data_IF_626126036277
#
_entry.id   IF_626126036277
#
_cell.length_a   1.000
_cell.length_b   1.000
_cell.length_c   1.000
_cell.angle_alpha   90.00
_cell.angle_beta   90.00
_cell.angle_gamma   90.00
#
_symmetry.space_group_name_H-M   'P 1'
#
loop_
_entity.id
_entity.type
_entity.pdbx_description
1 polymer ?
#
# COMPACT_ATOMS: atom_id res chain seq x y z
N UNK A 1 -27.03 107.01 -20.06
CA UNK A 1 -27.22 105.89 -19.96
C UNK A 1 -26.20 105.07 -20.80
N UNK A 2 -25.01 104.77 -20.06
CA UNK A 2 -24.12 103.74 -20.69
C UNK A 2 -23.08 103.09 -19.62
N UNK A 3 -23.75 102.43 -18.33
CA UNK A 3 -22.80 101.59 -17.46
C UNK A 3 -23.15 100.36 -17.68
N UNK A 4 -24.12 99.79 -18.29
CA UNK A 4 -24.05 98.15 -18.87
C UNK A 4 -23.19 97.36 -19.26
N UNK A 5 -22.13 97.88 -20.43
CA UNK A 5 -21.46 96.94 -21.03
C UNK A 5 -20.01 96.23 -20.39
N UNK A 6 -19.85 97.21 -19.11
CA UNK A 6 -19.05 97.21 -18.34
C UNK A 6 -18.74 96.11 -17.35
N UNK A 7 -19.51 95.95 -16.64
CA UNK A 7 -20.16 94.99 -15.90
C UNK A 7 -20.22 93.51 -16.12
N UNK A 8 -21.13 93.08 -17.48
CA UNK A 8 -21.19 91.99 -18.58
C UNK A 8 -19.77 92.00 -18.94
N UNK A 9 -18.67 92.52 -19.24
CA UNK A 9 -17.12 92.19 -19.74
C UNK A 9 -16.74 91.86 -18.57
N UNK A 10 -16.63 92.42 -17.59
CA UNK A 10 -15.82 91.75 -16.13
C UNK A 10 -16.54 90.77 -15.61
N UNK A 11 -17.65 90.34 -15.81
CA UNK A 11 -18.15 89.24 -15.23
C UNK A 11 -17.83 87.63 -16.70
N UNK A 12 -17.45 88.53 -17.38
CA UNK A 12 -17.45 87.13 -18.54
C UNK A 12 -15.81 86.92 -18.25
N UNK A 13 -15.00 88.15 -17.58
CA UNK A 13 -13.52 87.82 -17.48
C UNK A 13 -13.14 86.79 -15.99
N UNK A 14 -14.08 87.18 -15.17
CA UNK A 14 -14.08 85.87 -14.21
C UNK A 14 -14.63 84.51 -14.32
N UNK A 15 -15.77 84.39 -15.25
CA UNK A 15 -15.71 82.84 -15.97
C UNK A 15 -14.82 82.49 -16.45
N UNK A 16 -13.72 82.89 -16.78
CA UNK A 16 -12.81 82.39 -17.74
C UNK A 16 -11.57 82.03 -16.99
N UNK A 17 -11.70 82.26 -15.45
CA UNK A 17 -10.23 82.41 -14.98
C UNK A 17 -10.30 81.49 -13.87
N UNK A 18 -11.94 80.59 -13.91
CA UNK A 18 -12.08 79.17 -12.83
C UNK A 18 -12.16 78.17 -13.48
N UNK A 19 -11.67 78.41 -14.76
CA UNK A 19 -11.36 76.95 -15.89
C UNK A 19 -9.87 76.14 -16.26
N UNK A 20 -8.65 76.50 -14.60
CA UNK A 20 -7.31 76.01 -15.27
C UNK A 20 -7.01 75.74 -13.44
N UNK A 21 -7.70 74.51 -13.31
CA UNK A 21 -7.43 74.35 -12.12
C UNK A 21 -6.50 72.65 -12.22
N UNK A 22 -5.13 72.97 -12.98
CA UNK A 22 -4.60 71.91 -13.27
C UNK A 22 -4.09 70.93 -12.19
N UNK A 23 -3.96 71.85 -11.18
CA UNK A 23 -3.29 71.72 -9.59
C UNK A 23 -3.95 70.27 -9.35
N UNK A 24 -5.46 69.76 -9.53
CA UNK A 24 -6.35 69.45 -8.97
C UNK A 24 -6.48 67.89 -9.80
N UNK A 25 -6.14 68.38 -11.31
CA UNK A 25 -6.01 67.35 -11.97
C UNK A 25 -4.69 65.96 -12.24
N UNK A 26 -3.76 66.91 -11.59
CA UNK A 26 -2.53 66.30 -11.76
C UNK A 26 -2.58 65.22 -10.03
N UNK A 27 -2.90 65.92 -8.72
CA UNK A 27 -3.20 65.44 -7.74
C UNK A 27 -4.31 64.20 -8.01
N UNK A 28 -5.38 64.26 -8.23
CA UNK A 28 -6.23 63.30 -8.87
C UNK A 28 -5.74 62.02 -9.39
N UNK A 29 -4.72 62.36 -10.96
CA UNK A 29 -3.67 61.74 -11.28
C UNK A 29 -2.41 60.60 -10.91
N UNK A 30 -2.25 61.49 -9.22
CA UNK A 30 -1.03 60.62 -8.56
C UNK A 30 -1.75 60.12 -7.75
N UNK A 31 -2.88 60.30 -7.50
CA UNK A 31 -4.18 59.33 -6.45
C UNK A 31 -4.35 58.00 -7.36
N UNK A 32 -5.21 58.11 -8.27
CA UNK A 32 -5.10 57.04 -9.54
C UNK A 32 -3.96 56.16 -9.59
N UNK A 33 -2.79 56.56 -9.93
CA UNK A 33 -1.75 55.72 -10.14
C UNK A 33 -1.01 54.87 -8.64
N UNK A 34 -1.16 55.55 -7.22
CA UNK A 34 -1.27 54.82 -6.45
C UNK A 34 -2.10 53.78 -6.17
N UNK A 35 -3.51 54.47 -6.28
CA UNK A 35 -4.38 53.30 -6.27
C UNK A 35 -4.27 52.12 -7.29
N UNK A 36 -3.90 52.38 -8.49
CA UNK A 36 -3.44 50.90 -9.63
C UNK A 36 -2.47 50.34 -9.12
N UNK A 37 -0.95 51.14 -8.75
CA UNK A 37 -0.28 50.37 -8.11
C UNK A 37 -0.51 49.11 -6.92
N UNK A 38 -1.25 49.62 -5.75
CA UNK A 38 -2.07 48.91 -4.60
C UNK A 38 -2.75 47.37 -5.71
N UNK A 39 -3.75 48.00 -6.03
CA UNK A 39 -4.58 46.94 -6.92
C UNK A 39 -3.98 45.89 -7.51
N UNK A 40 -2.83 46.05 -8.13
CA UNK A 40 -1.93 45.30 -9.34
C UNK A 40 -1.27 44.15 -7.57
N UNK A 41 -0.49 45.21 -6.65
CA UNK A 41 -0.05 44.55 -5.81
C UNK A 41 -0.88 43.28 -5.01
N UNK A 42 -2.13 43.77 -4.36
CA UNK A 42 -2.63 42.56 -4.20
C UNK A 42 -3.55 41.71 -5.13
N UNK A 43 -3.32 41.95 -6.47
CA UNK A 43 -3.53 40.93 -7.61
C UNK A 43 -3.13 39.95 -7.40
N UNK A 44 -1.65 40.00 -7.63
CA UNK A 44 -0.46 39.29 -7.78
C UNK A 44 -0.18 38.49 -6.29
N UNK A 45 -0.52 39.32 -4.56
CA UNK A 45 -0.69 38.33 -3.78
C UNK A 45 -1.52 37.48 -3.81
N UNK A 46 -2.63 37.31 -4.49
CA UNK A 46 -3.95 36.48 -4.18
C UNK A 46 -3.36 35.74 -5.55
N UNK A 47 -2.86 36.07 -6.50
CA UNK A 47 -2.10 34.70 -7.31
C UNK A 47 -1.41 33.77 -6.90
N UNK A 48 -0.11 34.19 -6.19
CA UNK A 48 0.30 33.36 -5.36
C UNK A 48 -0.14 32.35 -4.14
N UNK A 49 -0.91 33.33 -3.31
CA UNK A 49 -2.02 32.59 -2.47
C UNK A 49 -2.95 31.47 -3.09
N UNK A 50 -3.46 31.67 -4.49
CA UNK A 50 -3.91 30.55 -4.83
C UNK A 50 -3.57 29.49 -5.88
N UNK A 51 -2.36 29.75 -6.12
CA UNK A 51 -0.94 28.95 -6.74
C UNK A 51 -0.73 28.05 -5.39
N UNK A 52 -0.38 28.69 -4.22
CA UNK A 52 0.20 27.73 -3.08
C UNK A 52 -0.91 26.76 -2.75
N UNK A 53 -1.97 27.33 -2.55
CA UNK A 53 -3.56 26.46 -2.29
C UNK A 53 -3.19 25.47 -3.23
N UNK A 54 -3.14 25.48 -4.34
CA UNK A 54 -3.00 24.32 -5.72
C UNK A 54 -2.11 23.56 -5.52
N UNK A 55 -1.09 23.81 -5.13
CA UNK A 55 0.45 22.94 -4.56
C UNK A 55 0.09 21.91 -3.27
N UNK A 56 -0.64 23.12 -2.32
CA UNK A 56 -1.15 22.08 -1.09
C UNK A 56 -2.23 21.21 -1.72
N UNK A 57 -3.32 21.15 -2.34
CA UNK A 57 -4.11 19.77 -2.52
C UNK A 57 -3.30 19.22 -3.54
N UNK A 58 -2.50 19.80 -4.29
CA UNK A 58 -1.32 18.17 -5.29
C UNK A 58 -0.68 17.47 -4.32
N UNK A 59 -0.16 18.26 -3.27
CA UNK A 59 0.67 17.26 -1.95
C UNK A 59 -0.35 16.51 -1.31
N UNK A 60 -1.57 16.69 -1.26
CA UNK A 60 -2.47 15.82 -0.33
C UNK A 60 -2.84 14.62 -1.37
N UNK A 61 -3.18 14.92 -2.28
CA UNK A 61 -3.45 13.90 -3.61
C UNK A 61 -2.60 13.24 -3.52
N UNK A 62 -1.60 13.36 -3.73
CA UNK A 62 -0.01 12.78 -4.19
C UNK A 62 0.41 11.68 -2.66
N UNK A 63 0.06 12.35 -1.62
CA UNK A 63 0.26 11.67 -0.64
C UNK A 63 -0.81 10.42 -0.04
N UNK A 64 -1.98 11.10 -0.43
CA UNK A 64 -2.95 9.74 -0.28
C UNK A 64 -2.98 8.75 -1.33
N UNK A 65 -2.72 9.29 -2.57
CA UNK A 65 -2.15 7.80 -3.52
C UNK A 65 -0.78 7.01 -3.17
N UNK A 66 -0.26 7.72 -2.24
CA UNK A 66 0.85 6.74 -1.83
C UNK A 66 0.34 6.09 -0.74
N UNK A 67 -0.68 6.24 0.04
CA UNK A 67 -0.98 5.54 1.39
C UNK A 67 -1.83 4.61 0.93
N UNK A 68 -2.67 4.72 -0.66
CA UNK A 68 -3.07 3.46 -1.18
C UNK A 68 -1.92 2.44 -1.75
N UNK A 69 -1.68 3.02 -2.42
CA UNK A 69 -0.60 2.12 -2.97
C UNK A 69 0.58 1.23 -1.93
N UNK A 70 0.63 1.87 -0.37
CA UNK A 70 1.41 1.06 0.74
C UNK A 70 0.60 0.33 1.37
N UNK A 71 -1.05 0.17 1.04
CA UNK A 71 -1.81 0.01 1.96
C UNK A 71 -1.81 -1.21 0.70
N UNK A 72 -2.24 -1.35 -0.49
CA UNK A 72 -2.82 -2.03 -1.71
C UNK A 72 -1.04 -3.38 -1.84
N UNK A 73 -0.38 -3.22 -1.90
CA UNK A 73 0.54 -3.67 -2.01
C UNK A 73 1.40 -4.59 -0.69
N UNK A 74 0.39 -4.46 0.49
CA UNK A 74 1.12 -5.02 1.46
C UNK A 74 -0.64 -6.13 1.88
N UNK A 75 -1.71 -5.81 1.06
CA UNK A 75 -2.58 -6.67 1.30
C UNK A 75 -2.60 -8.05 0.76
N UNK A 76 -2.10 -7.77 -0.82
CA UNK A 76 -2.57 -9.19 -1.20
C UNK A 76 -0.81 -9.46 -1.06
N UNK A 77 -0.88 -10.89 -0.62
CA UNK A 77 0.00 -12.01 -0.43
C UNK A 77 0.23 -13.09 -1.59
N UNK A 78 0.73 -13.49 -2.55
CA UNK A 78 1.50 -14.17 -3.57
C UNK A 78 2.37 -14.73 -2.85
N UNK A 79 2.41 -16.00 -3.60
CA UNK A 79 3.65 -16.72 -3.49
C UNK A 79 4.46 -16.35 -4.65
N UNK A 80 5.55 -16.29 -4.30
CA UNK A 80 6.77 -16.12 -5.30
C UNK A 80 6.47 -17.04 -6.69
N UNK A 81 6.67 -17.04 -7.90
CA UNK A 81 6.38 -17.55 -8.96
C UNK A 81 7.04 -19.34 -8.66
N UNK A 82 8.20 -18.97 -8.38
CA UNK A 82 9.28 -20.33 -8.01
C UNK A 82 8.87 -20.65 -7.02
N UNK A 83 8.45 -20.49 -6.31
CA UNK A 83 7.61 -21.20 -4.85
C UNK A 83 6.26 -22.11 -5.28
N UNK A 84 5.23 -21.50 -6.07
CA UNK A 84 4.01 -21.17 -6.05
C UNK A 84 3.57 -23.27 -6.75
N UNK A 85 2.42 -23.38 -6.50
CA UNK A 85 2.29 -25.09 -7.48
C UNK A 85 2.58 -25.93 -6.71
N UNK A 86 2.94 -27.21 -7.16
CA UNK A 86 2.86 -28.67 -6.57
C UNK A 86 4.13 -28.64 -6.46
N UNK A 87 4.45 -29.34 -5.31
CA UNK A 87 5.59 -30.42 -4.49
C UNK A 87 5.47 -31.30 -3.94
N UNK A 88 6.12 -32.37 -4.62
CA UNK A 88 6.59 -33.91 -3.80
C UNK A 88 7.22 -33.37 -2.34
N UNK A 89 6.72 -34.15 -1.27
CA UNK A 89 7.25 -33.58 0.32
C UNK A 89 7.69 -35.03 0.59
N UNK A 90 8.99 -35.24 0.80
CA UNK A 90 9.08 -36.51 1.64
C UNK A 90 9.45 -36.67 3.13
N UNK A 91 8.71 -36.44 4.23
CA UNK A 91 9.09 -36.51 5.19
C UNK A 91 9.79 -38.13 5.98
N UNK A 92 10.40 -37.92 6.80
CA UNK A 92 11.89 -38.96 7.26
C UNK A 92 10.91 -38.40 8.84
N UNK A 93 10.33 -39.19 9.72
CA UNK A 93 10.77 -39.11 10.99
C UNK A 93 11.61 -39.20 11.74
N UNK A 94 12.41 -38.58 12.92
CA UNK A 94 13.93 -38.61 13.57
C UNK A 94 13.86 -38.71 14.43
N UNK A 95 12.38 -37.95 15.32
CA UNK A 95 12.40 -38.38 16.80
C UNK A 95 10.52 -38.32 17.25
N UNK A 96 10.41 -39.25 18.21
CA UNK A 96 8.99 -39.21 18.14
C UNK A 96 8.92 -40.17 19.56
N UNK A 97 8.10 -39.64 20.44
CA UNK A 97 8.04 -40.04 21.66
C UNK A 97 5.96 -40.71 21.93
N UNK A 98 5.99 -40.67 20.26
CA UNK A 98 4.39 -40.92 20.28
C UNK A 98 4.17 -42.52 19.67
N UNK A 99 2.99 -43.59 20.23
CA UNK A 99 2.91 -44.51 20.03
C UNK A 99 2.97 -44.80 18.33
N UNK A 100 1.73 -44.05 17.40
CA UNK A 100 1.56 -43.68 16.40
C UNK A 100 2.70 -43.70 15.65
N UNK A 101 3.85 -43.09 15.86
CA UNK A 101 4.87 -43.05 14.92
C UNK A 101 6.45 -43.20 15.31
N UNK A 102 6.68 -44.11 14.33
CA UNK A 102 7.89 -44.85 14.74
C UNK A 102 9.11 -43.98 14.08
N UNK A 103 10.37 -43.96 14.67
CA UNK A 103 11.26 -43.65 13.87
C UNK A 103 12.23 -44.33 13.04
N UNK A 104 12.47 -43.24 12.05
CA UNK A 104 12.85 -43.97 10.57
C UNK A 104 11.62 -43.94 9.50
N UNK A 105 10.28 -44.12 9.89
CA UNK A 105 9.10 -43.88 9.32
C UNK A 105 9.23 -42.89 8.23
N UNK A 106 8.56 -43.26 6.79
CA UNK A 106 8.73 -42.13 5.78
C UNK A 106 7.65 -41.83 5.12
N UNK A 107 7.20 -40.81 4.86
CA UNK A 107 5.83 -40.61 4.19
C UNK A 107 5.94 -39.91 2.84
N UNK A 108 5.53 -40.02 1.79
CA UNK A 108 5.21 -39.17 0.51
C UNK A 108 4.18 -38.77 0.11
N UNK A 109 4.13 -37.54 -0.02
CA UNK A 109 2.96 -36.39 0.27
C UNK A 109 2.96 -36.05 -0.95
N UNK A 110 1.89 -35.44 -1.48
CA UNK A 110 1.58 -34.23 -2.94
C UNK A 110 1.37 -33.16 -1.58
N UNK A 111 1.70 -31.55 -2.29
CA UNK A 111 1.68 -30.83 -1.27
C UNK A 111 1.37 -29.44 -2.20
N UNK A 112 0.50 -28.84 -2.48
CA UNK A 112 0.23 -27.68 -3.38
C UNK A 112 0.26 -26.02 -2.96
N UNK A 113 1.06 -25.26 -3.24
CA UNK A 113 1.36 -23.97 -2.75
C UNK A 113 0.54 -23.04 -2.96
N UNK A 114 -0.65 -22.48 -2.69
CA UNK A 114 -1.61 -21.65 -2.85
C UNK A 114 -1.96 -20.24 -2.44
N UNK A 115 -2.26 -19.17 -3.08
CA UNK A 115 -2.38 -18.21 -2.62
C UNK A 115 -4.06 -17.60 -2.81
N UNK A 116 -4.74 -17.18 -2.18
CA UNK A 116 -5.52 -16.11 -2.15
C UNK A 116 -5.94 -14.98 -2.27
N UNK A 117 -6.11 -13.91 -2.08
CA UNK A 117 -6.55 -12.60 -2.14
C UNK A 117 -5.54 -12.21 -0.62
N UNK A 118 -5.78 -12.67 0.46
CA UNK A 118 -5.42 -12.18 1.60
C UNK A 118 -4.38 -13.14 2.61
N UNK A 119 -4.33 -14.18 1.78
CA UNK A 119 -3.57 -15.60 2.80
C UNK A 119 -2.59 -16.56 1.66
N UNK A 120 -1.42 -16.68 2.20
CA UNK A 120 -1.10 -17.60 2.20
C UNK A 120 -1.05 -19.16 2.61
N UNK A 121 -1.42 -20.28 1.54
CA UNK A 121 -1.59 -21.49 2.21
C UNK A 121 -0.99 -22.21 1.73
N UNK A 122 -0.99 -23.93 2.22
CA UNK A 122 -0.79 -24.56 0.96
C UNK A 122 -1.47 -26.00 1.53
N UNK A 123 -1.83 -27.18 0.72
CA UNK A 123 -2.85 -27.60 0.51
C UNK A 123 -2.00 -29.15 0.75
N UNK A 124 -2.37 -30.45 1.41
CA UNK A 124 -1.98 -31.48 1.46
C UNK A 124 -3.19 -32.78 0.98
N UNK A 125 -1.98 -33.07 -0.41
CA UNK A 125 -2.97 -34.04 -1.50
C UNK A 125 -2.60 -35.26 -1.09
N UNK A 126 -4.13 -35.97 -1.36
CA UNK A 126 -4.06 -37.42 -1.45
C UNK A 126 -3.32 -37.93 -2.90
N UNK A 127 -3.61 -39.28 -3.23
CA UNK A 127 -3.40 -39.68 -4.48
C UNK A 127 -3.97 -39.94 -5.85
N UNK A 128 -5.36 -39.12 -5.12
CA UNK A 128 -6.84 -38.91 -6.16
C UNK A 128 -6.59 -37.24 -6.22
N UNK A 129 -6.02 -36.41 -5.62
CA UNK A 129 -5.44 -35.14 -5.95
C UNK A 129 -6.55 -34.23 -5.66
N UNK A 130 -7.42 -35.08 -4.27
CA UNK A 130 -7.84 -34.33 -3.02
C UNK A 130 -7.64 -33.43 -1.98
N UNK A 131 -8.07 -32.17 -1.46
CA UNK A 131 -7.25 -31.75 -0.45
C UNK A 131 -7.55 -32.61 0.72
N UNK A 132 -6.48 -33.15 1.57
CA UNK A 132 -7.00 -33.81 2.99
C UNK A 132 -6.93 -32.93 3.78
N UNK A 133 -5.75 -31.65 3.78
CA UNK A 133 -5.58 -30.63 4.98
C UNK A 133 -5.09 -29.25 4.09
N UNK A 134 -5.64 -28.10 4.80
CA UNK A 134 -4.53 -26.69 4.47
C UNK A 134 -4.33 -26.43 5.37
N UNK A 135 -3.09 -25.78 5.47
CA UNK A 135 -1.87 -25.27 6.43
C UNK A 135 -2.17 -23.88 5.85
N UNK A 136 -2.10 -22.90 6.96
CA UNK A 136 -1.75 -21.38 6.80
C UNK A 136 -0.58 -21.29 6.75
N UNK A 137 0.14 -20.72 5.68
CA UNK A 137 1.32 -19.80 5.47
C UNK A 137 2.10 -18.87 5.71
N UNK A 138 3.00 -19.02 6.52
CA UNK A 138 3.92 -17.59 6.82
C UNK A 138 5.08 -17.70 6.00
N UNK A 139 5.37 -16.29 4.96
CA UNK A 139 6.47 -16.36 4.26
C UNK A 139 7.38 -15.14 4.67
N UNK A 140 8.98 -14.79 4.97
CA UNK A 140 9.33 -14.05 5.40
C UNK A 140 10.51 -13.45 4.57
N UNK A 141 10.51 -14.44 3.27
CA UNK A 141 11.38 -13.79 1.91
C UNK A 141 12.58 -15.39 2.01
N UNK A 142 13.26 -15.89 2.99
CA UNK A 142 13.68 -17.04 3.16
C UNK A 142 13.63 -18.11 3.94
N UNK A 143 12.38 -17.69 5.18
CA UNK A 143 11.86 -19.55 5.48
C UNK A 143 9.86 -18.94 5.03
N UNK A 144 9.85 -20.28 5.20
CA UNK A 144 8.20 -20.13 5.36
C UNK A 144 7.83 -21.75 6.69
N UNK A 145 6.87 -20.86 7.44
CA UNK A 145 6.28 -21.54 7.94
C UNK A 145 4.61 -22.28 7.76
N UNK A 146 4.09 -23.30 7.74
CA UNK A 146 3.36 -24.08 7.74
C UNK A 146 2.33 -24.40 8.98
N UNK A 147 1.27 -24.23 9.32
CA UNK A 147 0.83 -24.17 10.77
C UNK A 147 -0.72 -24.56 10.26
N UNK A 148 -0.89 -25.81 11.26
CA UNK A 148 -2.13 -26.33 11.21
C UNK A 148 -2.43 -26.47 12.53
N UNK A 149 -3.96 -26.19 13.13
CA UNK A 149 -4.72 -26.49 14.21
C UNK A 149 -5.76 -27.07 13.85
N UNK A 150 -5.83 -28.19 14.91
CA UNK A 150 -8.03 -28.70 14.83
C UNK A 150 -8.55 -27.63 15.85
N UNK A 151 -9.73 -27.54 15.62
CA UNK A 151 -10.68 -26.23 16.28
C UNK A 151 -10.49 -27.56 17.96
N UNK A 152 -10.35 -26.44 19.00
CA UNK A 152 -10.24 -26.70 19.81
C UNK A 152 -11.56 -27.80 20.77
N UNK A 153 -12.50 -27.34 19.97
CA UNK A 153 -13.62 -28.37 20.78
C UNK A 153 -13.61 -29.74 20.30
N UNK A 154 -12.70 -30.22 19.59
CA UNK A 154 -12.47 -31.59 18.86
C UNK A 154 -11.38 -32.65 20.48
N UNK A 155 -12.18 -33.60 21.08
CA UNK A 155 -11.38 -34.34 21.72
C UNK A 155 -10.18 -34.84 21.44
N UNK A 156 -9.53 -34.77 20.36
CA UNK A 156 -8.01 -34.94 20.41
C UNK A 156 -7.72 -33.60 19.24
N UNK A 157 -6.73 -33.09 20.44
CA UNK A 157 -6.46 -31.64 19.55
C UNK A 157 -4.73 -32.10 18.86
N UNK A 158 -5.04 -31.18 17.50
CA UNK A 158 -3.67 -31.94 16.99
C UNK A 158 -3.02 -30.55 16.56
N UNK A 159 -1.65 -30.14 16.32
CA UNK A 159 -1.17 -29.13 16.11
C UNK A 159 0.02 -29.52 15.13
N UNK A 160 0.03 -28.92 13.90
CA UNK A 160 1.07 -29.17 13.00
C UNK A 160 1.75 -28.22 12.63
N UNK A 161 3.11 -28.29 12.30
CA UNK A 161 3.97 -27.28 12.12
C UNK A 161 5.12 -27.72 11.28
N UNK A 162 5.33 -26.80 10.08
CA UNK A 162 6.68 -27.11 9.39
C UNK A 162 6.94 -26.00 9.28
N UNK A 163 8.84 -26.19 9.11
CA UNK A 163 9.80 -25.22 9.05
C UNK A 163 10.52 -25.17 8.02
N UNK A 164 10.61 -24.50 6.82
CA UNK A 164 11.33 -24.17 5.95
C UNK A 164 12.80 -23.36 5.62
N UNK A 165 13.19 -23.67 5.76
CA UNK A 165 14.57 -22.88 5.86
C UNK A 165 15.68 -22.96 5.07
N UNK A 166 16.12 -23.88 4.05
CA UNK A 166 16.51 -24.22 2.85
C UNK A 166 15.81 -24.47 1.67
N UNK A 167 15.42 -22.75 0.89
CA UNK A 167 14.80 -22.80 -0.11
C UNK A 167 15.23 -22.58 -1.26
N UNK A 168 15.46 -23.47 -2.57
CA UNK A 168 15.93 -23.52 -3.39
C UNK A 168 14.73 -23.74 -4.53
N UNK A 169 14.95 -23.20 -5.95
CA UNK A 169 13.69 -23.13 -7.38
C UNK A 169 13.15 -24.66 -7.21
N UNK A 170 14.23 -25.79 -6.88
CA UNK A 170 13.25 -26.76 -7.61
C UNK A 170 13.17 -27.86 -6.25
N UNK A 171 13.99 -27.47 -4.78
CA UNK A 171 14.14 -28.00 -3.52
C UNK A 171 14.16 -27.27 -2.26
N UNK A 172 12.90 -27.56 -1.57
CA UNK A 172 12.68 -27.04 -0.10
C UNK A 172 13.41 -28.24 1.08
N UNK A 173 13.58 -27.64 1.72
CA UNK A 173 14.36 -28.47 3.14
C UNK A 173 13.47 -27.82 4.41
N UNK A 174 13.44 -28.99 5.25
CA UNK A 174 13.43 -27.96 6.62
C UNK A 174 12.54 -29.15 7.69
N UNK A 175 12.17 -29.12 9.00
CA UNK A 175 11.67 -29.69 9.55
C UNK A 175 10.05 -29.50 9.90
N UNK A 176 9.31 -30.65 9.94
CA UNK A 176 7.83 -30.95 10.29
C UNK A 176 7.48 -31.30 11.51
N UNK A 177 6.86 -30.57 12.59
CA UNK A 177 6.72 -31.11 14.27
C UNK A 177 4.76 -31.61 14.28
N UNK A 178 4.52 -32.67 14.57
CA UNK A 178 3.83 -33.06 14.95
C UNK A 178 3.02 -33.04 16.64
N UNK A 179 2.24 -32.48 17.06
CA UNK A 179 1.98 -32.35 18.20
C UNK A 179 0.73 -32.61 18.70
N UNK A 180 0.73 -33.41 19.56
CA UNK A 180 -1.09 -34.34 19.80
C UNK A 180 -0.75 -33.90 21.38
N UNK A 181 -2.43 -33.31 21.70
CA UNK A 181 -2.29 -33.00 23.10
C UNK A 181 -1.74 -32.66 23.88
N UNK A 182 -0.97 -31.90 23.46
CA UNK A 182 0.57 -31.50 23.86
C UNK A 182 1.44 -32.38 24.57
N UNK A 183 0.89 -33.54 24.99
CA UNK A 183 1.57 -34.66 25.79
C UNK A 183 2.61 -35.29 24.22
N UNK A 184 2.58 -35.62 23.60
CA UNK A 184 2.99 -36.56 22.06
C UNK A 184 3.41 -35.41 21.77
N UNK A 185 4.51 -35.69 20.66
CA UNK A 185 5.72 -34.64 19.86
C UNK A 185 6.20 -35.75 18.98
N UNK A 186 6.28 -35.95 17.86
CA UNK A 186 6.87 -36.13 16.48
C UNK A 186 7.68 -35.19 15.50
N UNK A 187 9.00 -35.39 15.82
CA UNK A 187 9.41 -34.76 14.55
C UNK A 187 9.63 -35.39 13.15
N UNK A 188 9.60 -34.87 11.82
CA UNK A 188 10.24 -35.23 10.67
C UNK A 188 11.03 -34.22 10.07
N UNK A 189 11.99 -34.32 9.21
CA UNK A 189 12.96 -34.14 8.91
C UNK A 189 12.24 -34.02 6.98
N UNK A 190 11.53 -32.66 6.45
CA UNK A 190 10.88 -32.46 5.40
C UNK A 190 12.16 -31.66 4.13
N UNK A 191 11.70 -33.02 3.18
CA UNK A 191 12.32 -32.13 2.08
C UNK A 191 11.50 -32.08 0.75
N UNK A 192 11.32 -31.38 -0.05
CA UNK A 192 10.20 -30.77 -1.15
C UNK A 192 11.06 -30.85 -2.08
N UNK A 193 10.24 -31.54 -3.26
CA UNK A 193 11.28 -31.36 -4.71
C UNK A 193 10.16 -31.17 -5.31
N UNK A 194 10.46 -30.49 -6.54
CA UNK A 194 9.66 -30.12 -7.50
C UNK A 194 8.81 -31.21 -8.27
N UNK A 195 7.77 -32.00 -8.55
CA UNK A 195 7.06 -33.14 -9.78
C UNK A 195 7.64 -32.58 -11.02
N UNK A 196 8.54 -33.68 -11.22
CA UNK A 196 9.26 -34.25 -12.53
C UNK A 196 8.13 -33.88 -13.45
N UNK A 197 8.96 -32.67 -14.43
CA UNK A 197 8.09 -32.46 -15.52
C UNK A 197 8.54 -33.66 -16.29
N UNK A 198 7.61 -34.80 -16.35
CA UNK A 198 7.72 -35.34 -17.96
C UNK A 198 6.89 -34.68 -18.81
N UNK A 199 7.82 -33.60 -19.40
CA UNK A 199 7.43 -33.17 -20.67
C UNK A 199 7.54 -34.70 -22.02
N UNK A 200 6.02 -34.75 -22.09
CA UNK A 200 5.33 -35.63 -23.14
C UNK A 200 5.06 -35.19 -24.19
#
# INVERSE_FOLDING_TARGET
MKKIPFLTFLLSIILLVSCNNKNSEEQLRQRELDLQLRIDSFANVEKEYQALLQMKDSIVKADSLRILNDSLSSVVKFWPQHLAGRWNGRLVCVESNCSDYVIGDQRVDTWEFKSDSLNLYADLLNNKNQIVRTYNAAFNGNNIVLSFKTDPAVSKTVAMQTTLSEINNDKMKGSHTITIDSDCTAKFTVEFTRPSSNKK
#
